data_IF_251816048047
#
_entry.id   IF_251816048047
#
_cell.length_a   1.000
_cell.length_b   1.000
_cell.length_c   1.000
_cell.angle_alpha   90.00
_cell.angle_beta   90.00
_cell.angle_gamma   90.00
#
_symmetry.space_group_name_H-M   'P 1'
#
loop_
_entity.id
_entity.type
_entity.pdbx_description
1 polymer ?
#
# COMPACT_ATOMS: atom_id res chain seq x y z
N UNK A 1 -25.53 36.78 16.62
CA UNK A 1 -23.77 36.51 16.70
C UNK A 1 -23.16 36.27 15.41
N UNK A 2 -23.39 37.18 14.15
CA UNK A 2 -23.65 36.75 12.75
C UNK A 2 -22.93 37.49 11.80
N UNK A 3 -22.12 38.83 11.83
CA UNK A 3 -21.76 39.62 11.60
C UNK A 3 -19.85 39.45 11.28
N UNK A 4 -19.53 39.26 12.87
CA UNK A 4 -17.66 38.67 12.93
C UNK A 4 -17.34 37.99 12.73
N UNK A 5 -18.07 36.84 12.42
CA UNK A 5 -17.47 35.54 12.37
C UNK A 5 -16.87 35.28 11.05
N UNK A 6 -18.22 35.87 10.12
CA UNK A 6 -17.33 35.45 8.81
C UNK A 6 -16.20 36.37 8.29
N UNK A 7 -16.08 37.71 9.21
CA UNK A 7 -15.07 38.77 8.67
C UNK A 7 -13.68 37.91 9.56
N UNK A 8 -13.96 37.33 10.50
CA UNK A 8 -12.97 36.68 11.09
C UNK A 8 -12.19 35.23 10.53
N UNK A 9 -12.97 34.75 10.33
CA UNK A 9 -12.80 33.56 9.24
C UNK A 9 -12.43 33.97 7.20
N UNK A 10 -12.76 34.83 6.43
CA UNK A 10 -12.50 35.11 5.95
C UNK A 10 -10.68 35.53 5.24
N UNK A 11 -10.12 36.21 6.23
CA UNK A 11 -9.24 36.87 6.13
C UNK A 11 -7.81 35.76 6.21
N UNK A 12 -7.77 34.75 6.75
CA UNK A 12 -7.12 34.13 7.36
C UNK A 12 -6.98 33.20 5.87
N UNK A 13 -8.11 32.72 4.99
CA UNK A 13 -8.80 32.31 4.28
C UNK A 13 -8.02 32.55 3.01
N UNK A 14 -7.87 33.66 3.04
CA UNK A 14 -7.68 34.86 1.68
C UNK A 14 -6.37 34.35 1.85
N UNK A 15 -5.52 34.73 2.65
CA UNK A 15 -4.01 34.31 3.15
C UNK A 15 -3.05 33.33 2.39
N UNK A 16 -4.22 32.05 2.80
CA UNK A 16 -3.64 30.73 2.78
C UNK A 16 -4.02 30.73 1.36
N UNK A 17 -5.06 30.57 0.69
CA UNK A 17 -4.79 30.53 -0.62
C UNK A 17 -4.22 31.49 -1.65
N UNK A 18 -3.90 32.43 -1.27
CA UNK A 18 -2.89 33.46 -1.94
C UNK A 18 -1.44 32.70 -2.14
N UNK A 19 -1.08 32.34 -0.73
CA UNK A 19 0.01 31.88 -0.22
C UNK A 19 0.61 30.70 -0.45
N UNK A 20 -0.80 30.35 -1.10
CA UNK A 20 -0.91 28.06 -1.96
C UNK A 20 -0.65 28.82 -3.22
N UNK A 21 -1.15 29.85 -4.07
CA UNK A 21 -0.92 29.99 -5.34
C UNK A 21 0.43 30.76 -5.50
N UNK A 22 0.85 31.28 -4.75
CA UNK A 22 2.42 31.24 -5.13
C UNK A 22 3.70 30.77 -4.88
N UNK A 23 3.16 29.62 -4.10
CA UNK A 23 3.85 28.20 -4.29
C UNK A 23 4.13 27.79 -5.18
N UNK A 24 2.63 27.18 -5.69
CA UNK A 24 2.27 26.31 -7.11
C UNK A 24 3.10 26.92 -7.73
N UNK A 25 3.14 28.44 -8.36
CA UNK A 25 3.62 28.82 -9.32
C UNK A 25 5.20 29.30 -9.29
N UNK A 26 5.84 28.92 -8.48
CA UNK A 26 7.56 28.55 -8.48
C UNK A 26 7.77 27.10 -9.63
N UNK A 27 7.25 27.39 -10.20
CA UNK A 27 7.89 25.92 -11.30
C UNK A 27 9.63 26.27 -11.70
N UNK A 28 10.56 24.85 -11.20
CA UNK A 28 11.52 25.24 -11.26
C UNK A 28 12.32 24.94 -12.79
N UNK A 29 12.89 26.02 -14.12
CA UNK A 29 13.66 25.70 -14.51
C UNK A 29 14.48 27.09 -14.82
N UNK A 30 16.01 27.05 -14.52
CA UNK A 30 17.02 27.56 -14.72
C UNK A 30 17.13 28.35 -16.28
N UNK A 31 16.68 28.08 -17.41
CA UNK A 31 16.50 28.37 -18.90
C UNK A 31 15.24 29.10 -18.66
N UNK A 32 15.74 30.42 -19.47
CA UNK A 32 14.95 31.52 -19.96
C UNK A 32 14.21 30.67 -21.46
N UNK A 33 13.14 31.04 -21.66
CA UNK A 33 11.74 30.20 -22.57
C UNK A 33 11.99 30.72 -23.80
N UNK A 34 12.44 31.83 -23.80
CA UNK A 34 13.03 32.17 -25.38
C UNK A 34 14.50 31.89 -25.81
N UNK A 35 15.30 31.20 -25.03
CA UNK A 35 16.24 31.08 -25.55
C UNK A 35 16.56 29.08 -25.42
N UNK A 36 15.34 28.13 -25.26
CA UNK A 36 15.20 27.66 -25.54
C UNK A 36 14.55 27.29 -27.11
N UNK A 37 13.70 28.46 -27.36
CA UNK A 37 12.95 28.60 -28.41
C UNK A 37 14.00 28.89 -29.72
N UNK A 38 15.08 29.75 -28.67
CA UNK A 38 16.19 30.16 -30.23
C UNK A 38 17.10 28.97 -30.32
N UNK A 39 17.53 28.02 -29.33
CA UNK A 39 18.27 26.76 -29.53
C UNK A 39 17.21 25.88 -30.33
N UNK A 40 15.71 25.33 -30.25
CA UNK A 40 15.27 24.42 -30.77
C UNK A 40 14.91 24.85 -32.16
N UNK A 41 14.53 26.58 -33.10
CA UNK A 41 14.53 26.72 -34.15
C UNK A 41 16.07 26.62 -34.48
N UNK A 42 17.24 26.84 -34.35
CA UNK A 42 18.59 26.63 -35.42
C UNK A 42 18.95 25.16 -35.14
N UNK A 43 18.54 24.09 -34.03
CA UNK A 43 19.22 22.44 -34.10
C UNK A 43 18.11 21.58 -34.42
N UNK A 44 17.01 22.10 -35.23
CA UNK A 44 16.19 21.27 -36.05
C UNK A 44 16.17 21.71 -37.52
N UNK A 45 16.77 20.72 -38.27
CA UNK A 45 16.54 20.92 -40.01
C UNK A 45 14.88 21.34 -40.32
N UNK A 46 14.40 20.30 -39.46
CA UNK A 46 12.51 20.29 -40.18
C UNK A 46 11.59 21.89 -39.92
N UNK A 47 12.78 22.29 -39.00
CA UNK A 47 11.57 23.62 -37.98
C UNK A 47 12.06 24.51 -38.99
N UNK A 48 13.70 24.84 -39.31
CA UNK A 48 13.78 25.60 -40.22
C UNK A 48 13.48 25.51 -41.35
N UNK A 49 13.70 24.60 -42.42
CA UNK A 49 12.48 24.31 -43.60
C UNK A 49 11.32 24.68 -43.64
N UNK A 50 10.48 24.57 -42.37
CA UNK A 50 8.94 25.08 -42.04
C UNK A 50 8.96 26.63 -42.31
N UNK A 51 10.12 27.17 -41.23
CA UNK A 51 9.94 29.23 -41.39
C UNK A 51 10.37 29.25 -42.56
N UNK A 52 11.30 28.84 -43.35
CA UNK A 52 11.49 29.07 -44.94
C UNK A 52 10.70 29.41 -46.05
N UNK A 53 9.63 28.22 -45.82
CA UNK A 53 8.85 28.02 -46.71
C UNK A 53 7.71 29.17 -46.17
N UNK A 54 7.37 29.42 -44.80
CA UNK A 54 6.68 30.68 -44.29
C UNK A 54 6.98 31.97 -45.23
N UNK A 55 8.21 32.16 -44.72
CA UNK A 55 8.64 33.45 -45.12
C UNK A 55 9.00 33.67 -46.77
N UNK A 56 9.10 32.53 -47.46
CA UNK A 56 8.91 32.51 -48.58
C UNK A 56 7.75 32.92 -49.71
N UNK A 57 6.49 31.82 -48.53
CA UNK A 57 5.13 32.09 -48.89
C UNK A 57 5.30 33.96 -48.85
N UNK A 58 5.20 34.60 -47.93
CA UNK A 58 5.06 35.72 -48.13
C UNK A 58 5.79 37.03 -48.41
N UNK A 59 7.21 36.20 -48.87
CA UNK A 59 8.04 36.86 -50.13
C UNK A 59 7.73 37.02 -51.32
N UNK A 60 6.51 36.31 -51.76
CA UNK A 60 5.67 36.18 -53.27
C UNK A 60 4.99 37.37 -53.16
N UNK A 61 4.21 37.75 -51.99
CA UNK A 61 3.33 38.51 -51.95
C UNK A 61 3.60 39.91 -52.51
N UNK A 62 2.85 40.59 -53.35
CA UNK A 62 2.94 42.02 -54.65
C UNK A 62 2.70 42.72 -53.29
N UNK A 63 3.81 43.87 -53.24
CA UNK A 63 3.66 45.44 -52.54
C UNK A 63 5.04 45.23 -51.01
N UNK A 64 5.73 44.00 -50.52
CA UNK A 64 6.86 44.01 -49.27
C UNK A 64 7.77 44.03 -50.49
N UNK A 65 8.78 43.99 -49.60
CA UNK A 65 10.62 44.08 -50.27
C UNK A 65 11.08 42.65 -50.44
N UNK A 66 9.95 42.29 -51.46
CA UNK A 66 10.37 40.83 -51.91
C UNK A 66 11.99 39.76 -51.93
N UNK A 67 13.12 40.74 -52.17
CA UNK A 67 14.13 40.38 -52.51
C UNK A 67 14.89 40.68 -50.92
N UNK A 68 14.24 41.19 -49.77
CA UNK A 68 14.49 40.70 -48.34
C UNK A 68 14.11 39.17 -47.75
N UNK A 69 12.81 38.92 -48.26
CA UNK A 69 12.27 37.90 -47.76
C UNK A 69 12.83 37.05 -48.03
N UNK A 70 13.20 36.53 -49.88
CA UNK A 70 13.91 35.79 -50.64
C UNK A 70 15.22 35.36 -50.26
N UNK A 71 15.94 36.73 -50.01
CA UNK A 71 17.23 36.15 -49.44
C UNK A 71 17.20 35.88 -48.11
N UNK A 72 16.51 35.87 -46.89
CA UNK A 72 16.34 35.24 -45.72
C UNK A 72 15.87 34.14 -46.30
N UNK A 73 14.77 33.58 -46.89
CA UNK A 73 14.67 32.19 -47.78
C UNK A 73 15.53 31.04 -47.75
N UNK A 74 16.36 32.18 -49.06
CA UNK A 74 17.54 31.20 -49.25
C UNK A 74 18.67 30.69 -48.23
N UNK A 75 18.96 31.95 -47.56
CA UNK A 75 19.92 31.73 -46.21
C UNK A 75 19.17 30.68 -44.84
N UNK A 76 18.01 30.50 -45.19
CA UNK A 76 17.49 29.40 -43.95
C UNK A 76 16.98 28.24 -44.79
N UNK A 77 17.26 28.20 -46.01
CA UNK A 77 17.41 26.79 -46.55
C UNK A 77 19.09 26.43 -46.89
N UNK A 78 19.87 27.41 -47.16
CA UNK A 78 21.52 27.11 -46.86
C UNK A 78 22.20 26.50 -45.33
N UNK A 79 21.16 26.90 -44.61
CA UNK A 79 21.67 26.67 -43.04
C UNK A 79 21.11 25.15 -43.41
N UNK A 80 19.87 25.36 -43.79
CA UNK A 80 18.96 23.55 -42.86
C UNK A 80 19.36 22.90 -43.44
N UNK A 81 20.40 22.94 -45.55
CA UNK A 81 20.78 22.00 -45.70
C UNK A 81 22.32 21.87 -45.47
N UNK A 82 23.08 22.84 -44.80
CA UNK A 82 24.54 22.72 -44.27
C UNK A 82 24.22 21.53 -42.85
N UNK A 83 23.20 21.85 -42.13
CA UNK A 83 23.22 21.07 -40.87
C UNK A 83 23.00 19.86 -41.05
N UNK A 84 22.38 19.66 -42.52
CA UNK A 84 21.51 18.32 -42.54
C UNK A 84 22.78 17.58 -43.76
N UNK A 85 23.49 17.94 -44.09
CA UNK A 85 24.77 17.24 -44.72
C UNK A 85 25.41 17.08 -43.41
N UNK A 86 25.53 17.69 -42.29
CA UNK A 86 26.54 17.32 -41.23
C UNK A 86 25.95 16.33 -41.00
N UNK A 87 24.38 15.76 -40.10
CA UNK A 87 24.13 14.95 -39.48
C UNK A 87 23.99 13.65 -40.80
N UNK A 88 24.32 13.72 -42.08
CA UNK A 88 24.39 12.56 -42.70
C UNK A 88 25.84 11.87 -42.60
N UNK A 89 27.14 12.66 -41.86
CA UNK A 89 28.35 11.99 -41.92
C UNK A 89 28.64 11.24 -40.92
N UNK A 90 28.43 11.89 -40.02
CA UNK A 90 28.17 10.82 -38.40
C UNK A 90 28.33 9.70 -38.66
N UNK A 91 28.87 8.49 -38.26
CA UNK A 91 28.35 7.24 -38.13
C UNK A 91 27.29 7.23 -36.65
N UNK A 92 26.03 6.59 -37.17
CA UNK A 92 24.67 6.85 -36.86
C UNK A 92 25.09 6.49 -34.72
N UNK A 93 24.68 7.64 -34.23
CA UNK A 93 25.17 7.40 -32.73
C UNK A 93 23.47 6.55 -32.87
N UNK A 94 23.50 5.57 -31.90
CA UNK A 94 22.42 5.33 -31.37
C UNK A 94 20.79 6.24 -31.60
N UNK A 95 20.11 6.10 -32.14
CA UNK A 95 18.71 7.18 -32.21
C UNK A 95 18.74 7.09 -30.34
N UNK A 96 18.43 8.18 -29.54
CA UNK A 96 17.80 8.31 -28.39
C UNK A 96 16.96 7.92 -29.20
N UNK A 97 15.88 6.19 -28.44
CA UNK A 97 15.03 6.24 -28.16
C UNK A 97 14.61 7.65 -27.32
N UNK A 98 13.59 8.49 -27.47
CA UNK A 98 12.70 9.22 -27.15
C UNK A 98 11.72 8.26 -26.20
N UNK A 99 12.29 7.62 -25.19
CA UNK A 99 11.72 6.82 -24.21
C UNK A 99 10.96 8.56 -24.16
N UNK A 100 9.37 8.41 -23.99
CA UNK A 100 8.96 9.13 -23.39
C UNK A 100 9.31 9.16 -22.34
N UNK A 101 9.79 10.25 -21.66
CA UNK A 101 9.92 10.67 -20.20
C UNK A 101 8.57 10.62 -19.68
N UNK A 102 7.82 9.19 -19.47
CA UNK A 102 6.65 9.29 -18.52
C UNK A 102 8.13 8.88 -17.36
N UNK A 103 8.33 9.47 -17.66
CA UNK A 103 8.91 10.17 -15.82
C UNK A 103 8.13 10.98 -15.10
N UNK A 104 6.54 11.02 -15.63
CA UNK A 104 5.76 10.97 -14.40
C UNK A 104 6.35 10.62 -13.13
N UNK A 105 7.34 10.83 -12.31
CA UNK A 105 6.87 10.75 -11.38
C UNK A 105 5.90 10.82 -10.66
N UNK A 106 5.17 9.55 -10.39
CA UNK A 106 3.66 9.29 -9.99
C UNK A 106 4.29 10.14 -8.12
N UNK A 107 4.05 11.63 -7.96
CA UNK A 107 4.21 11.97 -7.04
C UNK A 107 3.14 10.97 -6.02
N UNK A 108 3.72 10.88 -4.89
CA UNK A 108 2.78 10.35 -3.74
C UNK A 108 2.09 11.00 -3.48
N UNK A 109 0.56 10.55 -3.96
CA UNK A 109 -1.27 10.94 -4.35
C UNK A 109 -1.40 10.35 -2.48
N UNK A 110 -2.52 11.34 -1.92
CA UNK A 110 -3.00 10.93 -0.78
C UNK A 110 -3.97 9.46 -1.42
N UNK A 111 -4.49 8.29 -2.17
CA UNK A 111 -4.50 7.62 -2.75
C UNK A 111 -3.35 6.45 -2.17
N UNK A 112 -2.16 7.06 -2.27
CA UNK A 112 -1.21 5.68 -1.65
C UNK A 112 -0.94 5.61 -0.11
N UNK A 113 -1.98 6.80 0.61
CA UNK A 113 -2.06 6.40 1.99
C UNK A 113 -2.66 4.86 1.93
N UNK A 114 -2.29 3.76 2.59
CA UNK A 114 -2.94 2.52 2.48
C UNK A 114 -2.96 2.62 4.54
N UNK A 115 -4.11 2.70 4.55
CA UNK A 115 -4.69 2.65 5.66
C UNK A 115 -4.53 1.17 6.08
N UNK A 116 -4.12 1.49 7.13
CA UNK A 116 -3.48 -0.23 8.09
C UNK A 116 -4.80 -0.67 8.61
N UNK A 117 -4.32 -2.01 8.43
CA UNK A 117 -5.02 -3.37 8.70
C UNK A 117 -5.63 -3.48 10.65
N UNK A 118 -6.59 -3.39 10.56
CA UNK A 118 -7.19 -2.88 12.38
C UNK A 118 -6.17 -4.41 12.94
N UNK A 119 -6.63 -5.77 12.18
CA UNK A 119 -6.11 -6.77 12.80
C UNK A 119 -6.00 -7.56 11.25
N UNK A 120 -4.26 -7.96 11.39
CA UNK A 120 -3.83 -8.21 10.39
C UNK A 120 -2.61 -9.77 10.48
N UNK A 121 -2.47 -10.46 9.42
CA UNK A 121 -1.29 -11.73 9.54
C UNK A 121 -0.83 -11.58 8.56
N UNK A 122 0.50 -11.68 8.76
CA UNK A 122 1.22 -11.97 7.22
C UNK A 122 2.20 -13.29 7.83
N UNK A 123 2.17 -14.46 6.49
CA UNK A 123 2.39 -15.63 6.45
C UNK A 123 3.83 -15.93 5.54
N UNK A 124 4.53 -16.25 5.87
CA UNK A 124 6.37 -17.17 4.94
C UNK A 124 5.67 -17.75 4.38
N UNK A 125 5.42 -18.24 3.24
CA UNK A 125 5.81 -18.83 1.98
C UNK A 125 4.78 -20.40 2.20
N UNK A 126 5.40 -21.01 3.24
CA UNK A 126 5.16 -22.56 3.17
C UNK A 126 3.78 -22.60 4.00
N UNK A 127 3.29 -21.65 4.62
CA UNK A 127 2.24 -21.41 5.30
C UNK A 127 1.15 -20.88 4.25
N UNK A 128 1.49 -20.25 2.75
CA UNK A 128 0.22 -20.40 2.04
C UNK A 128 -1.00 -20.84 1.83
N UNK A 129 -0.59 -22.49 2.34
CA UNK A 129 -1.74 -23.52 1.75
C UNK A 129 -2.48 -23.62 2.80
N UNK A 130 -1.92 -23.43 3.95
CA UNK A 130 -3.25 -23.46 4.86
C UNK A 130 -4.25 -22.45 4.99
N UNK A 131 -3.99 -21.15 4.12
CA UNK A 131 -4.86 -19.95 4.37
C UNK A 131 -4.91 -19.93 3.13
N UNK A 132 -4.92 -20.77 2.12
CA UNK A 132 -5.19 -20.45 0.49
C UNK A 132 -6.64 -21.01 0.83
N UNK A 133 -7.96 -20.33 -0.29
CA UNK A 133 -9.80 -21.09 0.09
C UNK A 133 -9.44 -21.96 -0.73
N UNK A 134 -8.59 -22.74 -1.50
CA UNK A 134 -8.64 -23.09 -2.78
C UNK A 134 -7.76 -24.28 -2.89
N UNK A 135 -6.94 -24.69 -1.45
CA UNK A 135 -5.94 -25.28 -0.99
C UNK A 135 -6.64 -25.96 0.41
N UNK A 136 -7.72 -26.46 0.28
CA UNK A 136 -8.28 -26.65 1.86
C UNK A 136 -8.81 -26.01 2.96
N UNK A 137 -7.41 -24.53 3.00
CA UNK A 137 -7.72 -23.54 3.84
C UNK A 137 -7.97 -23.57 5.71
N UNK A 138 -7.20 -24.65 5.96
CA UNK A 138 -7.82 -25.26 7.56
C UNK A 138 -7.54 -24.30 8.24
N UNK A 139 -6.51 -23.49 7.72
CA UNK A 139 -6.67 -22.04 9.34
C UNK A 139 -7.84 -21.24 8.78
N UNK A 140 -8.13 -20.69 7.84
CA UNK A 140 -9.23 -19.91 7.49
C UNK A 140 -10.40 -20.60 8.24
N UNK A 141 -10.52 -21.83 8.22
CA UNK A 141 -12.02 -22.37 8.98
C UNK A 141 -11.76 -22.18 10.38
N UNK A 142 -10.40 -22.13 11.12
CA UNK A 142 -10.65 -21.85 12.43
C UNK A 142 -10.44 -20.44 12.79
N UNK A 143 -10.06 -19.18 11.59
CA UNK A 143 -10.14 -18.13 12.42
C UNK A 143 -11.78 -17.52 12.12
N UNK A 144 -12.43 -18.50 11.37
CA UNK A 144 -14.18 -17.88 11.21
C UNK A 144 -14.33 -18.39 12.92
N UNK A 145 -14.46 -19.63 12.95
CA UNK A 145 -14.82 -20.40 14.49
C UNK A 145 -14.42 -19.33 15.58
N UNK A 146 -12.81 -18.55 15.69
CA UNK A 146 -12.28 -18.10 16.55
C UNK A 146 -13.27 -17.05 16.69
N UNK A 147 -13.71 -15.97 15.30
CA UNK A 147 -14.25 -14.73 15.63
C UNK A 147 -16.07 -14.98 15.71
N UNK A 148 -16.62 -16.48 15.55
CA UNK A 148 -17.54 -16.69 16.15
C UNK A 148 -17.75 -16.90 17.53
N UNK A 149 -16.89 -17.59 17.78
CA UNK A 149 -16.83 -17.71 19.34
C UNK A 149 -16.93 -16.90 20.07
N UNK A 150 -15.55 -15.97 19.90
CA UNK A 150 -14.94 -14.51 20.59
C UNK A 150 -16.66 -13.52 20.84
N UNK A 151 -17.19 -13.73 19.50
CA UNK A 151 -18.82 -12.81 19.48
C UNK A 151 -19.76 -13.08 20.49
N UNK A 152 -19.76 -14.49 20.36
CA UNK A 152 -20.66 -15.17 21.70
C UNK A 152 -20.14 -14.82 22.88
N UNK A 153 -18.71 -15.26 23.43
CA UNK A 153 -18.38 -14.45 24.64
C UNK A 153 -18.26 -13.49 24.98
N UNK A 154 -17.77 -12.70 23.93
CA UNK A 154 -17.30 -11.19 24.89
C UNK A 154 -18.38 -9.93 24.17
N UNK A 155 -19.58 -10.51 23.30
CA UNK A 155 -20.55 -9.75 22.92
C UNK A 155 -20.64 -8.43 21.65
N UNK A 156 -19.69 -8.81 21.38
CA UNK A 156 -18.61 -8.01 19.76
C UNK A 156 -18.25 -8.72 18.92
N UNK A 157 -17.98 -8.20 18.23
CA UNK A 157 -17.73 -9.30 16.72
C UNK A 157 -16.66 -8.00 16.42
N UNK A 158 -15.69 -8.87 16.30
CA UNK A 158 -14.10 -8.53 16.15
C UNK A 158 -13.86 -8.23 14.85
N UNK A 159 -12.64 -7.34 14.39
CA UNK A 159 -12.46 -7.10 12.92
C UNK A 159 -12.06 -8.47 12.32
N UNK A 160 -12.13 -8.58 10.85
CA UNK A 160 -11.61 -9.53 10.00
C UNK A 160 -10.15 -9.36 10.41
N UNK A 161 -9.41 -10.85 10.43
CA UNK A 161 -7.91 -10.80 10.06
C UNK A 161 -7.44 -10.86 8.38
N UNK A 162 -7.13 -9.67 8.34
CA UNK A 162 -6.41 -10.12 6.89
C UNK A 162 -5.26 -10.29 7.02
N UNK A 163 -5.29 -11.53 5.99
CA UNK A 163 -3.82 -12.71 5.82
C UNK A 163 -3.29 -11.88 4.76
N UNK A 164 -1.67 -11.73 4.58
CA UNK A 164 -1.12 -11.06 3.33
C UNK A 164 0.22 -12.79 3.20
N UNK A 165 0.41 -12.38 2.51
CA UNK A 165 1.91 -13.27 1.75
C UNK A 165 3.07 -12.25 2.34
N UNK A 166 4.17 -12.69 2.74
CA UNK A 166 5.36 -11.82 3.40
C UNK A 166 6.41 -12.60 2.79
N UNK A 167 7.30 -12.34 1.52
CA UNK A 167 8.67 -13.18 0.78
C UNK A 167 9.58 -12.78 1.96
N UNK A 168 9.02 -11.83 2.77
CA UNK A 168 10.60 -11.37 3.93
C UNK A 168 10.71 -11.87 4.82
N UNK A 169 9.80 -12.98 5.28
CA UNK A 169 9.67 -13.72 6.21
C UNK A 169 10.63 -15.38 6.12
N UNK A 170 10.63 -15.64 6.86
CA UNK A 170 11.21 -17.06 6.89
C UNK A 170 9.83 -18.26 6.21
N UNK A 171 10.15 -18.87 5.92
CA UNK A 171 9.54 -20.03 5.21
C UNK A 171 8.22 -20.55 5.87
N UNK A 172 8.35 -20.68 7.16
CA UNK A 172 7.53 -21.32 7.96
C UNK A 172 7.09 -20.51 9.83
N UNK A 173 7.66 -19.05 9.20
CA UNK A 173 6.90 -18.22 10.08
C UNK A 173 5.66 -17.29 9.52
N UNK A 174 5.29 -16.97 10.94
CA UNK A 174 4.38 -16.34 10.88
C UNK A 174 4.09 -14.31 11.76
N UNK A 175 3.39 -14.13 12.02
CA UNK A 175 3.32 -12.71 12.46
C UNK A 175 2.15 -12.13 12.22
N UNK A 176 1.31 -11.61 13.64
CA UNK A 176 -0.20 -11.03 13.92
C UNK A 176 0.65 -9.50 14.42
N UNK A 177 -0.50 -9.05 13.65
CA UNK A 177 -0.13 -7.88 13.64
C UNK A 177 -1.89 -6.78 13.93
N UNK A 178 -1.56 -5.50 14.43
CA UNK A 178 -2.89 -5.02 14.94
C UNK A 178 -2.13 -3.87 15.24
N UNK A 179 -3.17 -3.03 13.67
CA UNK A 179 -3.11 -1.86 13.49
C UNK A 179 -1.37 -1.27 12.87
N UNK A 180 -0.90 -2.15 12.14
CA UNK A 180 0.52 -2.15 11.82
C UNK A 180 1.65 -2.68 12.20
N UNK A 181 1.21 -2.49 13.60
CA UNK A 181 2.26 -3.03 14.84
C UNK A 181 2.33 -4.84 15.04
N UNK A 182 3.37 -5.11 14.96
CA UNK A 182 3.58 -7.01 15.35
C UNK A 182 3.10 -6.85 17.29
N UNK A 183 2.12 -7.51 17.25
CA UNK A 183 2.00 -8.31 18.52
C UNK A 183 1.77 -9.27 18.87
N UNK A 184 2.46 -9.99 17.88
CA UNK A 184 3.36 -11.66 18.70
C UNK A 184 3.47 -12.52 16.43
N UNK A 185 4.05 -13.38 16.91
CA UNK A 185 5.03 -14.44 15.95
C UNK A 185 5.18 -15.34 16.59
N UNK A 186 5.60 -16.55 15.18
CA UNK A 186 6.22 -17.73 15.76
C UNK A 186 6.28 -18.59 14.37
N UNK A 187 6.29 -19.84 14.28
CA UNK A 187 6.91 -20.86 13.87
C UNK A 187 5.68 -21.46 13.20
N UNK A 188 5.32 -22.45 12.32
CA UNK A 188 4.57 -23.10 12.18
C UNK A 188 4.88 -23.99 11.19
N UNK A 189 4.55 -25.41 11.32
CA UNK A 189 5.43 -26.22 10.27
C UNK A 189 4.28 -27.37 9.68
N UNK A 190 3.57 -26.91 8.66
CA UNK A 190 3.01 -27.56 7.87
C UNK A 190 3.47 -29.24 7.82
N UNK A 191 2.72 -30.36 8.12
CA UNK A 191 2.52 -31.50 8.47
C UNK A 191 3.88 -32.17 9.58
N UNK A 192 4.06 -31.34 10.33
CA UNK A 192 4.55 -31.87 11.50
C UNK A 192 3.49 -31.11 12.62
N UNK A 193 3.71 -32.13 14.01
CA UNK A 193 2.48 -31.63 14.71
C UNK A 193 3.27 -30.77 16.09
N UNK A 194 3.04 -29.60 17.15
CA UNK A 194 3.31 -29.39 18.17
C UNK A 194 3.00 -30.51 19.47
N UNK A 195 4.09 -30.84 19.98
CA UNK A 195 3.90 -31.59 21.29
C UNK A 195 3.97 -30.74 22.29
N UNK A 196 2.72 -30.24 23.06
CA UNK A 196 3.25 -29.41 24.27
C UNK A 196 3.33 -30.08 25.72
N UNK A 197 4.33 -29.47 26.38
CA UNK A 197 4.49 -30.05 27.63
C UNK A 197 3.33 -28.84 28.99
N UNK A 198 2.55 -29.45 29.63
CA UNK A 198 1.79 -29.22 30.24
C UNK A 198 2.16 -28.97 31.71
N UNK A 199 3.68 -29.47 32.21
CA UNK A 199 3.82 -29.27 32.99
C UNK A 199 4.22 -31.00 33.96
N UNK A 200 3.07 -31.72 33.06
CA UNK A 200 3.57 -32.76 33.59
C UNK A 200 4.01 -34.23 32.80
N UNK A 201 4.60 -33.64 31.86
CA UNK A 201 4.86 -34.56 30.63
C UNK A 201 5.86 -35.60 30.96
N UNK A 202 5.92 -36.70 30.61
CA UNK A 202 7.20 -38.07 31.25
C UNK A 202 8.21 -38.21 29.87
N UNK A 203 9.45 -38.00 30.07
CA UNK A 203 10.27 -38.08 29.20
C UNK A 203 10.23 -36.96 27.93
N UNK A 204 11.47 -36.84 26.97
CA UNK A 204 11.53 -36.34 25.67
C UNK A 204 11.30 -36.62 24.14
N UNK A 205 11.14 -36.26 23.16
CA UNK A 205 10.64 -36.53 22.32
C UNK A 205 11.91 -35.62 21.41
N UNK A 206 12.07 -37.15 20.27
CA UNK A 206 12.77 -36.70 18.73
C UNK A 206 12.25 -35.39 18.32
N UNK A 207 12.96 -33.76 18.14
CA UNK A 207 12.36 -33.13 17.27
C UNK A 207 12.96 -31.45 18.09
N UNK A 208 12.42 -30.53 17.09
CA UNK A 208 12.77 -29.19 16.94
C UNK A 208 12.00 -28.71 18.40
N UNK A 209 12.87 -28.25 19.21
CA UNK A 209 12.57 -28.00 20.69
C UNK A 209 12.51 -26.70 20.37
N UNK A 210 10.86 -25.82 20.90
CA UNK A 210 10.77 -24.44 21.04
C UNK A 210 9.56 -24.45 21.77
N UNK A 211 8.59 -23.02 22.30
CA UNK A 211 7.64 -22.59 23.29
C UNK A 211 6.68 -22.97 22.42
N UNK A 212 5.35 -22.97 22.76
CA UNK A 212 4.43 -22.83 22.65
C UNK A 212 4.23 -21.13 22.56
N UNK A 213 3.56 -20.60 21.40
CA UNK A 213 3.68 -19.38 21.53
C UNK A 213 2.52 -18.49 22.09
N UNK A 214 1.57 -19.34 22.29
CA UNK A 214 0.19 -18.83 22.93
C UNK A 214 0.47 -18.46 24.61
N UNK A 215 1.15 -19.58 25.16
CA UNK A 215 0.96 -20.05 26.86
C UNK A 215 2.48 -19.64 27.18
N UNK A 216 3.44 -19.90 26.66
CA UNK A 216 4.78 -20.05 26.94
C UNK A 216 5.19 -21.16 27.39
N UNK A 217 4.62 -22.20 27.16
CA UNK A 217 4.92 -24.13 27.47
C UNK A 217 6.00 -24.26 26.90
N UNK A 218 7.16 -24.94 27.20
CA UNK A 218 8.09 -25.80 26.62
C UNK A 218 6.94 -26.90 25.60
N UNK A 219 7.61 -26.83 24.41
CA UNK A 219 7.04 -27.32 23.18
C UNK A 219 7.93 -28.40 22.02
N UNK A 220 7.68 -29.13 21.78
CA UNK A 220 8.17 -29.90 20.61
C UNK A 220 7.82 -30.30 19.19
N UNK A 221 8.36 -29.59 18.02
CA UNK A 221 7.88 -30.18 16.99
C UNK A 221 8.39 -31.71 16.27
N UNK A 222 7.27 -32.72 16.51
CA UNK A 222 7.35 -33.86 15.87
C UNK A 222 7.09 -34.32 14.99
N UNK A 223 7.19 -35.07 14.18
CA UNK A 223 6.99 -35.70 13.05
C UNK A 223 5.32 -36.94 13.62
N UNK A 224 4.49 -36.85 12.53
CA UNK A 224 2.95 -37.74 12.42
C UNK A 224 3.14 -38.85 12.91
N UNK A 225 4.48 -39.65 12.94
CA UNK A 225 4.27 -40.97 13.45
C UNK A 225 4.64 -40.98 15.01
N UNK A 226 5.19 -40.16 15.58
CA UNK A 226 5.22 -39.88 17.29
C UNK A 226 4.04 -39.42 18.01
N UNK A 227 2.69 -38.90 17.32
CA UNK A 227 1.98 -38.24 17.75
C UNK A 227 1.40 -39.25 19.16
N UNK A 228 1.17 -40.49 18.51
CA UNK A 228 0.31 -41.53 19.49
C UNK A 228 1.30 -41.59 20.48
N UNK A 229 2.22 -41.56 20.21
CA UNK A 229 3.72 -42.14 21.87
C UNK A 229 3.97 -41.00 22.72
N UNK A 230 3.72 -38.80 21.82
CA UNK A 230 3.77 -38.01 22.85
C UNK A 230 2.74 -38.40 23.47
N UNK A 231 0.80 -38.69 23.03
CA UNK A 231 0.19 -38.50 24.23
C UNK A 231 0.48 -39.35 25.06
N UNK A 232 0.77 -40.09 24.94
CA UNK A 232 1.03 -41.23 25.98
C UNK A 232 2.05 -40.85 26.75
N UNK A 233 2.57 -40.37 26.70
CA UNK A 233 4.11 -39.39 27.31
C UNK A 233 3.12 -37.99 28.06
N UNK A 234 2.21 -38.08 28.29
CA UNK A 234 1.56 -37.13 28.54
C UNK A 234 1.78 -35.47 28.01
N UNK A 235 2.10 -35.34 26.74
CA UNK A 235 2.01 -34.09 25.75
C UNK A 235 0.79 -34.05 25.21
N UNK A 236 0.21 -32.42 25.28
CA UNK A 236 -0.60 -32.20 24.19
C UNK A 236 -0.78 -32.07 22.70
N UNK A 237 -0.73 -32.75 22.07
CA UNK A 237 -0.40 -32.93 20.77
C UNK A 237 -1.27 -32.02 19.86
N UNK A 238 -0.97 -30.57 19.05
CA UNK A 238 -2.03 -30.01 18.30
C UNK A 238 -0.84 -29.99 16.91
N UNK A 239 -1.78 -29.71 15.75
CA UNK A 239 -1.31 -29.34 14.13
C UNK A 239 -0.92 -28.37 14.18
N UNK A 240 -0.31 -28.01 13.22
CA UNK A 240 0.51 -26.47 13.18
C UNK A 240 -0.89 -25.44 12.65
N UNK A 241 -1.42 -25.38 11.94
CA UNK A 241 -2.62 -24.74 11.67
C UNK A 241 -3.58 -24.42 13.33
N UNK A 242 -3.75 -25.60 13.96
CA UNK A 242 -4.24 -25.24 15.14
C UNK A 242 -3.14 -24.50 16.40
N UNK A 243 -2.11 -24.67 16.39
CA UNK A 243 -1.56 -23.73 17.21
C UNK A 243 -0.97 -22.51 16.73
N UNK A 244 -1.04 -21.47 15.35
CA UNK A 244 -1.52 -20.70 14.89
C UNK A 244 -2.86 -20.08 15.15
N UNK A 245 -3.70 -20.88 15.20
CA UNK A 245 -5.32 -20.86 15.66
C UNK A 245 -5.62 -20.43 17.11
N UNK A 246 -4.84 -21.13 17.98
CA UNK A 246 -4.95 -20.81 19.33
C UNK A 246 -3.57 -19.32 19.88
N UNK A 247 -2.81 -19.47 19.27
CA UNK A 247 -2.00 -17.96 19.33
C UNK A 247 -2.36 -16.96 19.02
N UNK A 248 -3.65 -16.56 17.57
CA UNK A 248 -4.28 -15.41 17.59
C UNK A 248 -5.82 -15.11 18.35
N UNK A 249 -6.45 -16.57 18.33
CA UNK A 249 -7.04 -16.46 19.71
C UNK A 249 -6.85 -15.62 21.30
N UNK A 250 -5.58 -16.03 21.52
CA UNK A 250 -5.38 -15.80 22.74
C UNK A 250 -4.64 -13.93 22.41
N UNK A 251 -4.36 -13.87 21.56
CA UNK A 251 -3.72 -12.61 20.95
C UNK A 251 -4.82 -11.51 21.11
N UNK A 252 -6.15 -12.02 20.39
CA UNK A 252 -7.87 -10.94 20.21
C UNK A 252 -8.05 -10.89 21.65
N UNK A 253 -8.31 -12.07 22.19
CA UNK A 253 -8.67 -11.90 23.88
C UNK A 253 -8.02 -11.13 24.70
N UNK A 254 -6.13 -10.91 24.29
CA UNK A 254 -5.83 -10.70 25.32
C UNK A 254 -5.91 -8.88 24.99
N UNK A 255 -6.03 -9.14 23.60
CA UNK A 255 -6.49 -6.95 23.28
C UNK A 255 -7.85 -6.60 22.75
N UNK A 256 -8.87 -7.63 23.62
CA UNK A 256 -9.85 -7.43 23.06
C UNK A 256 -10.43 -5.78 23.47
N UNK A 257 -9.67 -4.79 24.38
CA UNK A 257 -10.25 -3.42 24.54
C UNK A 257 -9.88 -2.99 23.74
N UNK A 258 -8.35 -2.76 23.00
CA UNK A 258 -8.14 -2.17 21.53
C UNK A 258 -8.75 -2.80 20.51
N UNK A 259 -9.15 -3.48 20.52
CA UNK A 259 -9.84 -4.36 18.79
C UNK A 259 -11.23 -3.86 18.84
N UNK A 260 -12.23 -3.51 20.23
CA UNK A 260 -13.53 -2.41 20.57
C UNK A 260 -12.87 -1.01 20.18
N UNK A 261 -12.91 -0.69 18.47
CA UNK A 261 -13.11 0.89 18.58
C UNK A 261 -14.24 1.13 18.51
N UNK A 262 -14.35 3.00 18.22
CA UNK A 262 -15.37 3.86 18.25
C UNK A 262 -16.21 2.87 16.94
N UNK A 263 -15.71 2.39 16.16
CA UNK A 263 -16.40 1.39 14.75
C UNK A 263 -17.02 0.52 15.22
N UNK A 264 -16.73 -0.21 16.05
CA UNK A 264 -17.34 -1.43 16.51
C UNK A 264 -18.32 -1.12 17.79
N UNK A 265 -18.28 -0.04 18.54
CA UNK A 265 -19.02 0.60 19.52
C UNK A 265 -20.17 0.92 19.09
N UNK A 266 -20.25 1.61 17.57
CA UNK A 266 -21.18 2.37 16.70
C UNK A 266 -22.40 1.07 15.86
N UNK A 267 -21.40 0.06 15.98
CA UNK A 267 -21.81 -1.25 15.09
C UNK A 267 -22.92 -1.80 16.31
N UNK A 268 -22.13 -2.02 16.91
CA UNK A 268 -22.88 -2.91 18.58
C UNK A 268 -24.37 -1.71 19.01
N UNK A 269 -23.89 -0.56 18.97
CA UNK A 269 -25.22 0.37 19.37
C UNK A 269 -26.25 0.23 18.07
N UNK A 270 -25.99 0.25 17.19
CA UNK A 270 -26.82 0.10 15.79
C UNK A 270 -27.61 -1.32 15.99
N UNK A 271 -26.83 -2.31 16.60
CA UNK A 271 -27.76 -3.61 16.53
C UNK A 271 -28.37 -3.91 17.59
N UNK A 272 -27.91 -3.14 18.66
CA UNK A 272 -28.97 -3.14 19.61
C UNK A 272 -30.22 -2.37 19.95
N UNK A 273 -29.93 -1.31 19.33
CA UNK A 273 -31.32 -0.33 19.13
C UNK A 273 -32.50 -0.92 18.57
N UNK A 274 -32.22 -1.86 17.24
CA UNK A 274 -32.58 -3.02 16.34
C UNK A 274 -33.72 -3.50 17.52
N UNK A 275 -33.09 -4.19 18.59
CA UNK A 275 -33.57 -4.81 19.75
C UNK A 275 -34.42 -4.32 20.96
N UNK A 276 -33.77 -2.52 21.15
CA UNK A 276 -34.19 -2.35 22.20
C UNK A 276 -34.20 -1.08 21.84
N UNK A 277 -34.95 -0.04 20.67
CA UNK A 277 -34.45 1.08 20.41
C UNK A 277 -35.33 1.99 21.36
N UNK A 278 -36.29 1.95 22.18
CA UNK A 278 -36.73 2.98 23.00
C UNK A 278 -35.83 3.37 24.60
N UNK A 279 -34.92 2.39 24.61
CA UNK A 279 -33.66 2.77 25.56
C UNK A 279 -32.53 3.31 25.11
N UNK A 280 -32.15 2.88 23.95
CA UNK A 280 -31.27 3.48 22.91
C UNK A 280 -31.55 5.04 22.63
N UNK A 281 -32.57 4.98 22.20
CA UNK A 281 -33.10 6.55 22.07
C UNK A 281 -33.24 7.69 22.66
N UNK A 282 -33.52 7.17 24.03
CA UNK A 282 -33.49 8.24 25.81
C UNK A 282 -31.75 8.41 26.08
N UNK A 283 -31.40 7.38 25.61
CA UNK A 283 -29.67 7.30 26.21
C UNK A 283 -28.65 7.74 25.50
N UNK A 284 -28.87 7.82 24.45
CA UNK A 284 -27.56 8.30 23.48
C UNK A 284 -27.95 9.22 22.06
N UNK A 285 -27.73 10.11 22.25
CA UNK A 285 -26.54 11.16 22.75
C UNK A 285 -27.07 11.77 23.56
N UNK A 286 -28.16 12.02 24.42
CA UNK A 286 -28.42 12.57 24.70
C UNK A 286 -28.28 12.58 26.57
N UNK A 287 -27.82 11.51 26.71
CA UNK A 287 -27.44 11.21 28.48
C UNK A 287 -25.97 10.50 28.44
N UNK A 288 -25.82 9.66 27.82
CA UNK A 288 -24.59 9.24 27.60
C UNK A 288 -23.82 9.41 25.66
N UNK A 289 -22.50 9.71 26.04
CA UNK A 289 -22.47 10.10 24.14
C UNK A 289 -21.61 9.33 23.42
#
# INVERSE_FOLDING_TARGET
LTIGDGLVAQIPALVISTAAGVIVTRVSTDQDVGEQMVNQLFSNPSVMLLSAAVLGLLGLVPGMPNLVFLLFTAGLLGLAWWIRGREQKAPAEPKPVKMAENNTVVEATWNDVQLEDSLGMEVGYRLIPMVDFQQDGELLGRIRSIRKKFAQEMGFLPPVVHIRDNMDLQPARYRILMKGVEIGSGDAYPGRWLAINPGTAAGTLPGEATVDPAFGLNAIWIESALKEQAQIQGYTVVEASTAVATHLNHLISQHAAELFGRQEAQQLLDRVAQEMPKLTEDLVPGVVT
#
